data_IF_711235449141
#
_entry.id   IF_711235449141
#
_cell.length_a   1.000
_cell.length_b   1.000
_cell.length_c   1.000
_cell.angle_alpha   90.00
_cell.angle_beta   90.00
_cell.angle_gamma   90.00
#
_symmetry.space_group_name_H-M   'P 1'
#
loop_
_entity.id
_entity.type
_entity.pdbx_description
1 polymer ?
#
# COMPACT_ATOMS: atom_id res chain seq x y z
N UNK A 1 57.75 -46.59 -39.60
CA UNK A 1 56.92 -46.94 -38.57
C UNK A 1 56.25 -46.12 -37.73
N UNK A 2 55.64 -44.89 -37.82
CA UNK A 2 55.11 -44.20 -37.17
C UNK A 2 53.88 -43.59 -38.35
N UNK A 3 52.57 -43.59 -37.73
CA UNK A 3 51.38 -43.46 -38.40
C UNK A 3 50.81 -42.22 -38.36
N UNK A 4 50.39 -41.38 -39.60
CA UNK A 4 50.07 -39.99 -39.73
C UNK A 4 48.77 -40.35 -39.99
N UNK A 5 47.81 -39.95 -39.82
CA UNK A 5 46.19 -39.78 -39.66
C UNK A 5 45.82 -38.73 -39.24
N UNK A 6 45.20 -37.83 -40.46
CA UNK A 6 44.68 -36.57 -40.51
C UNK A 6 43.09 -36.70 -40.71
N UNK A 7 42.08 -35.81 -40.08
CA UNK A 7 40.61 -35.53 -40.64
C UNK A 7 39.54 -36.36 -39.90
N UNK A 8 38.78 -36.05 -39.38
CA UNK A 8 37.55 -35.23 -39.72
C UNK A 8 36.78 -34.89 -38.74
N UNK A 9 36.23 -33.90 -39.14
CA UNK A 9 34.42 -32.71 -38.67
C UNK A 9 33.91 -33.88 -37.73
N UNK A 10 33.35 -33.68 -36.77
CA UNK A 10 31.97 -33.88 -36.58
C UNK A 10 31.19 -32.93 -35.37
N UNK A 11 30.42 -32.12 -36.44
CA UNK A 11 29.07 -31.23 -36.14
C UNK A 11 28.61 -31.31 -34.42
N UNK A 12 28.22 -30.26 -34.67
CA UNK A 12 27.31 -29.48 -33.19
C UNK A 12 26.28 -30.92 -32.29
N UNK A 13 26.75 -30.62 -30.57
CA UNK A 13 25.81 -30.94 -29.85
C UNK A 13 25.70 -30.15 -29.03
N UNK A 14 24.15 -29.62 -28.34
CA UNK A 14 24.02 -28.79 -27.58
C UNK A 14 24.25 -27.46 -27.12
N UNK A 15 23.27 -26.59 -28.14
CA UNK A 15 22.58 -25.20 -27.42
C UNK A 15 21.76 -25.25 -26.53
N UNK A 16 22.84 -25.58 -24.97
CA UNK A 16 22.09 -26.42 -23.38
C UNK A 16 22.77 -25.19 -22.42
N UNK A 17 23.27 -24.18 -23.44
CA UNK A 17 23.78 -23.25 -22.25
C UNK A 17 23.02 -21.85 -22.13
N UNK A 18 21.60 -22.14 -22.98
CA UNK A 18 20.91 -20.44 -23.53
C UNK A 18 19.49 -20.89 -22.77
N UNK A 19 19.08 -21.71 -22.17
CA UNK A 19 17.84 -21.65 -21.76
C UNK A 19 18.37 -22.37 -19.61
N UNK A 20 19.19 -21.46 -19.17
CA UNK A 20 19.21 -20.81 -17.46
C UNK A 20 18.00 -19.79 -17.57
N UNK A 21 16.76 -19.87 -18.35
CA UNK A 21 15.52 -19.06 -17.75
C UNK A 21 16.13 -19.06 -16.38
N UNK A 22 16.79 -18.43 -15.57
CA UNK A 22 16.69 -17.79 -14.05
C UNK A 22 15.10 -17.10 -14.23
N UNK A 23 14.15 -18.42 -14.04
CA UNK A 23 12.44 -18.21 -13.53
C UNK A 23 13.29 -17.72 -11.83
N UNK A 24 12.90 -16.42 -11.52
CA UNK A 24 12.66 -15.86 -10.41
C UNK A 24 11.52 -15.88 -10.36
N UNK A 25 11.51 -17.09 -9.47
CA UNK A 25 10.15 -18.25 -8.88
C UNK A 25 9.36 -16.58 -8.49
N UNK A 26 8.52 -16.09 -8.46
CA UNK A 26 8.28 -14.13 -8.08
C UNK A 26 7.10 -15.02 -7.08
N UNK A 27 7.20 -15.60 -6.21
CA UNK A 27 6.38 -16.53 -4.88
C UNK A 27 5.97 -15.28 -4.71
N UNK A 28 4.39 -15.19 -4.60
CA UNK A 28 3.64 -13.81 -3.72
C UNK A 28 3.79 -14.28 -2.53
N UNK A 29 4.58 -13.62 -1.60
CA UNK A 29 4.70 -13.32 -0.16
C UNK A 29 3.47 -12.74 0.58
N UNK A 30 3.17 -13.87 1.16
CA UNK A 30 1.81 -13.38 2.04
C UNK A 30 2.09 -12.43 2.53
N UNK A 31 1.24 -11.25 2.83
CA UNK A 31 1.76 -9.90 3.16
C UNK A 31 1.07 -10.30 5.19
N UNK A 32 2.11 -9.44 6.18
CA UNK A 32 1.14 -9.81 7.15
C UNK A 32 0.22 -8.82 7.47
N UNK A 33 -0.76 -9.27 8.34
CA UNK A 33 -2.46 -8.25 8.51
C UNK A 33 -1.72 -6.80 9.59
N UNK A 34 -2.63 -6.14 9.64
CA UNK A 34 -2.06 -4.84 10.04
C UNK A 34 -1.40 -3.94 9.54
N UNK A 35 -0.97 -4.32 8.29
CA UNK A 35 -0.11 -3.52 7.54
C UNK A 35 -0.23 -2.57 6.55
N UNK A 36 0.77 -1.42 5.95
CA UNK A 36 0.07 -0.66 5.12
C UNK A 36 0.38 -1.57 3.76
N UNK A 37 -0.03 -1.61 3.09
CA UNK A 37 0.35 -2.04 0.98
C UNK A 37 0.22 -1.08 0.31
N UNK A 38 0.62 -1.30 -0.83
CA UNK A 38 0.36 -0.58 -2.16
C UNK A 38 0.67 -1.56 -3.51
N UNK A 39 0.11 -1.09 -4.55
CA UNK A 39 1.12 -2.10 -5.95
C UNK A 39 2.19 -1.31 -6.10
N UNK A 40 2.83 -2.09 -6.45
CA UNK A 40 4.03 -1.70 -7.59
C UNK A 40 3.86 -0.67 -8.76
N UNK A 41 2.29 -1.18 -9.46
CA UNK A 41 1.72 0.05 -10.56
C UNK A 41 0.95 1.03 -10.06
N UNK A 42 0.50 1.13 -8.75
CA UNK A 42 -0.50 1.99 -8.14
C UNK A 42 -0.03 3.25 -7.34
N UNK A 43 -0.13 4.18 -7.01
CA UNK A 43 -0.23 4.92 -5.96
C UNK A 43 -0.87 4.80 -4.81
N UNK A 44 -1.90 4.30 -4.94
CA UNK A 44 -2.89 3.99 -3.85
C UNK A 44 -2.71 3.33 -2.51
N UNK A 45 -2.74 3.77 -1.60
CA UNK A 45 -2.36 3.24 -0.27
C UNK A 45 -3.62 2.34 0.27
N UNK A 46 -3.44 0.98 0.73
CA UNK A 46 -4.22 0.37 1.65
C UNK A 46 -3.64 0.13 2.86
N UNK A 47 -4.65 -0.62 3.69
CA UNK A 47 -4.69 -0.45 5.01
C UNK A 47 -4.80 -1.93 5.06
N UNK A 48 -4.28 -3.16 5.33
CA UNK A 48 -4.71 -4.55 4.89
C UNK A 48 -4.97 -4.85 6.84
N UNK A 49 -6.38 -5.17 7.01
CA UNK A 49 -6.71 -5.39 8.55
C UNK A 49 -6.45 -7.06 9.14
N UNK A 50 -6.90 -7.29 10.00
CA UNK A 50 -6.55 -8.43 10.43
C UNK A 50 -7.64 -9.35 10.14
N UNK A 51 -8.61 -8.60 9.59
CA UNK A 51 -9.82 -9.54 8.48
C UNK A 51 -9.41 -9.95 6.97
N UNK A 52 -8.46 -9.85 6.74
CA UNK A 52 -7.35 -9.76 5.78
C UNK A 52 -8.57 -9.26 4.20
N UNK A 53 -8.77 -7.88 4.98
CA UNK A 53 -8.85 -6.92 4.15
C UNK A 53 -8.54 -5.50 3.46
N UNK A 54 -8.49 -5.16 2.66
CA UNK A 54 -8.03 -3.97 2.12
C UNK A 54 -8.94 -2.80 2.55
N UNK A 55 -8.65 -1.99 2.89
CA UNK A 55 -9.19 -0.48 3.39
C UNK A 55 -8.29 0.63 2.95
N UNK A 56 -9.60 1.54 1.99
CA UNK A 56 -8.71 1.94 0.91
C UNK A 56 -8.40 3.81 1.61
N UNK A 57 -7.47 4.31 1.95
CA UNK A 57 -7.43 5.75 2.04
C UNK A 57 -7.71 6.90 0.80
N UNK A 58 -9.16 6.98 0.92
CA UNK A 58 -9.68 7.93 -0.33
C UNK A 58 -8.62 9.41 -0.94
N UNK A 59 -7.95 9.79 -0.09
CA UNK A 59 -6.87 10.84 -0.24
C UNK A 59 -5.65 10.98 0.30
N UNK A 60 -4.66 11.57 0.66
CA UNK A 60 -3.62 11.56 0.91
C UNK A 60 -4.13 12.38 2.94
N UNK A 61 -5.12 13.15 2.70
CA UNK A 61 -5.48 14.30 4.31
C UNK A 61 -5.92 12.91 4.98
N UNK A 62 -6.75 12.23 4.67
CA UNK A 62 -6.76 10.60 5.12
C UNK A 62 -5.86 9.90 5.72
N UNK A 63 -4.89 9.63 4.73
CA UNK A 63 -3.50 9.20 5.22
C UNK A 63 -2.95 10.14 6.15
N UNK A 64 -2.43 10.62 5.92
CA UNK A 64 -1.62 11.72 6.45
C UNK A 64 -2.44 11.83 8.43
N UNK A 65 -3.86 11.92 8.08
CA UNK A 65 -4.07 12.22 9.84
C UNK A 65 -4.18 10.71 10.38
N UNK A 66 -3.47 9.46 10.12
CA UNK A 66 -3.44 8.42 10.51
C UNK A 66 -1.66 8.21 10.57
N UNK A 67 -0.69 8.67 9.97
CA UNK A 67 0.57 8.22 9.57
C UNK A 67 1.17 9.86 9.16
N UNK A 68 2.21 9.71 9.75
CA UNK A 68 3.12 11.34 9.36
C UNK A 68 4.06 10.88 7.97
N UNK A 69 4.30 9.86 7.49
CA UNK A 69 5.09 9.69 6.17
C UNK A 69 4.38 8.56 5.59
N UNK A 70 5.34 7.94 4.50
CA UNK A 70 4.95 6.45 3.76
C UNK A 70 6.00 5.76 4.13
N UNK A 71 6.53 6.03 5.47
CA UNK A 71 7.41 4.50 5.87
C UNK A 71 6.13 3.58 6.05
N UNK A 72 6.61 2.08 6.52
CA UNK A 72 5.95 1.19 6.49
C UNK A 72 4.82 0.98 5.54
N UNK A 73 5.17 1.48 4.52
CA UNK A 73 3.95 1.04 3.07
C UNK A 73 4.83 -0.07 2.47
N UNK A 74 4.40 -1.43 2.72
CA UNK A 74 5.06 -2.41 1.81
C UNK A 74 4.73 -2.73 0.53
N UNK A 75 5.54 -2.33 -0.64
CA UNK A 75 5.10 -2.95 -2.08
C UNK A 75 5.01 -4.41 -2.40
N UNK A 76 3.70 -4.72 -2.91
CA UNK A 76 2.86 -5.97 -3.37
C UNK A 76 3.00 -5.87 -4.62
N UNK A 77 2.60 -6.81 -5.53
CA UNK A 77 2.14 -7.50 -7.00
C UNK A 77 0.78 -7.02 -6.47
N UNK A 78 0.51 -6.29 -7.94
CA UNK A 78 -1.11 -5.82 -8.06
C UNK A 78 -1.97 -7.29 -7.97
N UNK A 79 -1.14 -8.29 -8.69
CA UNK A 79 -1.90 -10.11 -8.26
C UNK A 79 -2.02 -10.43 -6.98
N UNK A 80 -1.29 -9.61 -6.04
CA UNK A 80 -1.34 -10.79 -4.58
C UNK A 80 -2.66 -9.30 -3.70
N UNK A 81 -2.15 -8.02 -4.20
CA UNK A 81 -3.15 -7.01 -3.44
C UNK A 81 -4.39 -7.66 -4.06
N UNK A 82 -4.50 -7.42 -5.41
CA UNK A 82 -6.20 -8.23 -5.70
C UNK A 82 -6.63 -9.57 -5.63
N UNK A 83 -5.89 -9.79 -4.23
CA UNK A 83 -6.54 -11.23 -3.48
C UNK A 83 -6.94 -10.80 -2.63
N UNK A 84 -7.09 -9.51 -1.75
CA UNK A 84 -7.78 -8.83 -0.38
C UNK A 84 -9.00 -8.34 -1.13
N UNK A 85 -10.01 -9.11 -0.43
CA UNK A 85 -11.33 -8.15 -0.85
C UNK A 85 -11.47 -6.76 -0.15
N UNK A 86 -12.18 -5.52 -0.78
CA UNK A 86 -11.99 -4.53 0.04
C UNK A 86 -13.22 -4.62 1.18
N UNK A 87 -12.79 -3.79 2.26
CA UNK A 87 -13.55 -3.71 3.50
C UNK A 87 -14.38 -2.64 3.81
N UNK A 88 -13.80 -1.48 3.02
CA UNK A 88 -14.38 0.12 3.14
C UNK A 88 -13.40 0.87 2.83
N UNK A 89 -13.67 2.26 3.16
CA UNK A 89 -13.56 3.38 3.10
C UNK A 89 -12.74 4.05 4.85
N UNK A 90 -11.28 4.27 4.65
CA UNK A 90 -11.14 4.72 6.06
C UNK A 90 -11.26 6.15 6.05
N UNK A 91 -11.78 6.93 7.34
CA UNK A 91 -12.12 7.91 7.25
C UNK A 91 -11.11 8.95 8.21
N UNK A 92 -11.07 9.99 8.17
CA UNK A 92 -10.39 10.94 9.14
C UNK A 92 -9.60 10.43 10.41
N UNK A 93 -8.67 10.39 11.28
CA UNK A 93 -8.40 9.60 12.39
C UNK A 93 -9.16 10.59 12.94
N UNK A 94 -10.06 10.31 14.07
CA UNK A 94 -11.09 11.23 15.23
C UNK A 94 -9.81 11.76 16.18
N UNK A 95 -10.44 12.92 15.96
CA UNK A 95 -9.58 14.02 16.90
C UNK A 95 -7.91 14.45 16.20
N UNK A 96 -8.16 14.61 14.92
CA UNK A 96 -7.02 15.18 14.48
C UNK A 96 -7.15 16.08 13.54
N UNK A 97 -7.86 16.46 12.93
CA UNK A 97 -8.89 17.53 11.94
C UNK A 97 -10.12 17.72 12.80
N UNK A 98 -10.50 19.42 12.26
CA UNK A 98 -11.43 20.02 12.84
C UNK A 98 -12.05 20.14 10.92
N UNK A 99 -13.03 19.66 10.83
CA UNK A 99 -13.81 19.98 9.28
C UNK A 99 -14.73 21.08 9.55
N UNK A 100 -14.87 21.96 8.13
CA UNK A 100 -15.59 22.86 7.89
C UNK A 100 -15.99 22.70 6.89
N UNK A 101 -17.84 23.12 7.21
CA UNK A 101 -18.47 23.32 5.99
C UNK A 101 -18.72 24.54 5.03
N UNK A 102 -18.98 24.75 3.76
CA UNK A 102 -18.95 25.75 3.41
C UNK A 102 -19.89 26.38 3.25
N UNK A 103 -21.30 26.04 3.96
CA UNK A 103 -22.87 26.18 4.01
C UNK A 103 -23.12 26.76 5.14
N UNK A 104 -22.24 25.92 6.31
CA UNK A 104 -22.53 26.37 7.71
C UNK A 104 -21.32 27.17 8.00
N UNK A 105 -21.82 28.46 9.27
CA UNK A 105 -20.68 29.07 9.81
C UNK A 105 -20.31 27.76 10.78
N UNK A 106 -20.52 26.49 11.35
CA UNK A 106 -20.30 26.15 12.70
C UNK A 106 -18.30 25.15 11.94
N UNK A 107 -18.00 25.20 13.37
CA UNK A 107 -16.96 23.79 13.06
C UNK A 107 -16.94 22.68 13.74
N UNK A 108 -16.51 21.80 13.18
CA UNK A 108 -17.00 20.05 13.28
C UNK A 108 -15.85 19.30 14.14
N UNK A 109 -15.88 19.12 15.17
CA UNK A 109 -15.02 17.92 15.16
C UNK A 109 -15.30 16.47 14.66
N UNK A 110 -14.55 15.50 14.39
CA UNK A 110 -14.33 14.49 13.26
C UNK A 110 -14.04 13.29 14.84
N UNK A 111 -15.59 12.68 14.70
CA UNK A 111 -15.84 11.57 16.27
C UNK A 111 -14.94 10.14 15.66
N UNK A 112 -15.42 8.83 16.11
CA UNK A 112 -15.46 7.68 15.22
C UNK A 112 -16.26 7.34 14.27
N UNK A 113 -16.04 7.06 12.86
CA UNK A 113 -16.91 6.28 12.01
C UNK A 113 -17.26 7.97 10.85
N UNK A 114 -16.36 8.41 11.37
CA UNK A 114 -16.07 10.02 10.29
C UNK A 114 -17.46 10.78 10.97
N UNK A 115 -18.35 10.89 12.00
CA UNK A 115 -18.98 11.49 12.60
C UNK A 115 -18.68 12.61 12.51
N UNK A 116 -19.41 14.01 12.19
CA UNK A 116 -19.56 15.25 12.10
C UNK A 116 -19.92 15.88 13.71
N UNK A 117 -19.05 16.18 14.70
CA UNK A 117 -19.96 16.90 15.68
C UNK A 117 -19.69 18.70 15.58
N UNK A 118 -20.66 19.14 16.47
CA UNK A 118 -20.27 20.87 15.84
C UNK A 118 -19.78 20.99 17.27
N UNK A 119 -18.28 21.61 17.14
CA UNK A 119 -18.24 22.71 18.77
C UNK A 119 -18.67 23.86 19.02
N UNK A 120 -18.52 24.16 20.17
CA UNK A 120 -19.87 24.82 20.54
C UNK A 120 -19.17 26.61 20.83
N UNK A 121 -17.95 26.51 20.79
CA UNK A 121 -16.70 27.93 20.96
C UNK A 121 -15.47 27.60 20.95
N UNK A 122 -14.93 28.54 20.53
CA UNK A 122 -13.44 28.68 20.45
C UNK A 122 -12.29 28.13 21.16
N UNK A 123 -13.11 28.48 22.60
CA UNK A 123 -12.61 28.00 23.67
C UNK A 123 -12.23 26.36 23.93
N UNK A 124 -13.24 25.54 23.50
CA UNK A 124 -13.84 24.44 22.97
C UNK A 124 -12.49 23.46 22.08
N UNK A 125 -12.23 24.41 20.89
CA UNK A 125 -10.96 23.77 19.97
C UNK A 125 -9.87 23.68 20.45
N UNK A 126 -9.50 24.76 20.77
CA UNK A 126 -8.18 25.40 21.82
C UNK A 126 -7.96 24.34 22.90
N UNK A 127 -8.98 23.70 23.66
CA UNK A 127 -8.79 22.87 24.32
C UNK A 127 -8.88 21.14 23.92
N UNK A 128 -9.08 20.95 22.96
CA UNK A 128 -9.31 19.75 22.43
C UNK A 128 -8.06 19.59 20.81
N UNK A 129 -7.72 21.04 20.32
CA UNK A 129 -6.59 20.72 19.73
C UNK A 129 -5.45 21.93 19.78
N UNK A 130 -5.48 22.46 20.50
CA UNK A 130 -4.43 23.42 20.93
C UNK A 130 -4.44 24.74 20.65
N UNK A 131 -3.32 25.78 20.25
CA UNK A 131 -3.49 27.01 19.83
C UNK A 131 -3.07 27.47 18.24
N UNK A 132 -2.21 26.48 17.80
CA UNK A 132 -1.94 26.79 16.63
C UNK A 132 -2.79 26.98 15.64
#
# INVERSE_FOLDING_TARGET
MEIVFKRRFSITLSLLILFSLVYSSNKAQAVSAETLIKSDNNPAVYYLGSDLKRYVFPNETVFFSWYQNFEGVEVIKQSELSKYPLGGNITIRPGTYLAKITTDPAVYVIEPGGVLKKIRNEAQARTLYGND
#
